data_IF_203752660795
#
_entry.id   IF_203752660795
#
_cell.length_a   1.000
_cell.length_b   1.000
_cell.length_c   1.000
_cell.angle_alpha   90.00
_cell.angle_beta   90.00
_cell.angle_gamma   90.00
#
_symmetry.space_group_name_H-M   'P 1'
#
loop_
_entity.id
_entity.type
_entity.pdbx_description
1 polymer ?
#
# COMPACT_ATOMS: atom_id res chain seq x y z
N UNK A 1 -23.12 -3.97 17.33
CA UNK A 1 -23.45 -3.55 18.70
C UNK A 1 -23.42 -5.23 19.57
N UNK A 2 -22.11 -4.95 20.59
CA UNK A 2 -21.65 -6.44 21.29
C UNK A 2 -21.94 -5.74 22.62
N UNK A 3 -23.08 -6.79 23.23
CA UNK A 3 -23.61 -6.25 25.09
C UNK A 3 -22.34 -5.73 25.55
N UNK A 4 -22.45 -4.40 26.13
CA UNK A 4 -21.53 -4.21 26.98
C UNK A 4 -21.97 -4.43 28.23
N UNK A 5 -23.33 -4.29 28.69
CA UNK A 5 -23.87 -4.97 29.73
C UNK A 5 -23.86 -5.95 30.88
N UNK A 6 -23.39 -7.23 29.56
CA UNK A 6 -22.87 -8.39 30.46
C UNK A 6 -21.87 -8.42 31.05
N UNK A 7 -20.92 -7.35 31.18
CA UNK A 7 -19.56 -7.76 31.54
C UNK A 7 -19.44 -6.70 32.50
N UNK A 8 -20.63 -5.69 33.37
CA UNK A 8 -20.47 -4.61 34.87
C UNK A 8 -20.53 -5.58 35.35
N UNK A 9 -20.73 -6.84 35.58
CA UNK A 9 -20.60 -7.69 36.82
C UNK A 9 -19.68 -8.38 37.40
N UNK A 10 -18.70 -8.50 36.28
CA UNK A 10 -17.18 -9.18 36.19
C UNK A 10 -16.18 -8.42 36.31
N UNK A 11 -15.80 -8.05 37.22
CA UNK A 11 -14.43 -6.64 37.25
C UNK A 11 -13.34 -7.27 36.94
N UNK A 12 -12.84 -8.16 36.70
CA UNK A 12 -11.74 -8.46 35.95
C UNK A 12 -11.33 -8.29 34.08
N UNK A 13 -12.97 -8.89 33.96
CA UNK A 13 -13.04 -8.60 32.15
C UNK A 13 -13.07 -6.84 32.06
N UNK A 14 -13.45 -6.08 33.04
CA UNK A 14 -13.62 -4.42 32.92
C UNK A 14 -12.16 -3.87 32.42
N UNK A 15 -11.62 -4.74 32.86
CA UNK A 15 -10.18 -3.75 32.99
C UNK A 15 -9.63 -3.58 31.80
N UNK A 16 -10.35 -4.43 30.38
CA UNK A 16 -10.03 -4.77 29.14
C UNK A 16 -10.60 -3.72 27.92
N UNK A 17 -11.82 -3.10 28.80
CA UNK A 17 -13.03 -2.22 28.32
C UNK A 17 -13.00 -0.79 29.36
N UNK A 18 -12.52 -0.01 28.14
CA UNK A 18 -12.83 1.62 28.00
C UNK A 18 -14.68 1.34 28.09
N UNK A 19 -15.11 1.42 29.34
CA UNK A 19 -16.88 1.46 29.21
C UNK A 19 -17.12 3.06 29.38
N UNK A 20 -16.10 4.42 29.33
CA UNK A 20 -16.99 5.05 29.16
C UNK A 20 -16.34 5.95 27.51
N UNK A 21 -15.40 5.15 26.77
CA UNK A 21 -15.74 5.53 25.65
C UNK A 21 -14.87 4.38 24.87
N UNK A 22 -15.64 3.32 24.19
CA UNK A 22 -15.18 2.40 23.35
C UNK A 22 -15.11 2.46 21.93
N UNK A 23 -15.35 3.48 21.59
CA UNK A 23 -15.04 3.97 20.29
C UNK A 23 -13.97 5.06 20.48
N UNK A 24 -13.29 5.36 21.10
CA UNK A 24 -11.59 6.31 20.91
C UNK A 24 -11.10 6.09 21.39
N UNK A 25 -9.77 5.93 21.19
CA UNK A 25 -8.51 6.37 22.16
C UNK A 25 -8.14 7.17 22.54
N UNK A 26 -7.97 7.23 23.92
CA UNK A 26 -7.75 8.44 24.52
C UNK A 26 -5.95 8.91 24.91
N UNK A 27 -5.44 9.32 24.33
CA UNK A 27 -5.35 10.38 23.07
C UNK A 27 -5.73 9.90 21.68
N UNK A 28 -6.76 10.70 21.21
CA UNK A 28 -6.80 9.90 19.59
C UNK A 28 -4.74 10.29 18.95
N UNK A 29 -4.71 9.20 17.93
CA UNK A 29 -4.08 9.34 17.43
C UNK A 29 -3.30 10.76 16.48
N UNK A 30 -2.12 11.30 16.89
CA UNK A 30 -1.95 12.08 16.10
C UNK A 30 -1.39 12.37 14.67
N UNK A 31 -1.18 11.33 14.43
CA UNK A 31 -1.08 11.31 12.39
C UNK A 31 -2.55 10.67 11.69
N UNK A 32 -3.31 10.76 10.81
CA UNK A 32 -3.98 9.96 9.77
C UNK A 32 -2.85 9.48 8.62
N UNK A 33 -3.40 8.71 8.08
CA UNK A 33 -3.10 8.17 7.04
C UNK A 33 -3.47 8.93 5.78
N UNK A 34 -2.88 9.31 5.48
CA UNK A 34 -3.26 10.48 3.66
C UNK A 34 -3.06 9.72 2.71
N UNK A 35 -2.36 9.20 1.98
CA UNK A 35 -2.46 8.27 1.04
C UNK A 35 -0.78 7.89 0.72
N UNK A 36 -0.67 6.85 -0.24
CA UNK A 36 0.70 6.20 -0.48
C UNK A 36 1.15 6.79 -2.12
N UNK A 37 2.28 6.35 -1.89
CA UNK A 37 3.34 6.18 -3.65
C UNK A 37 3.29 4.79 -3.96
N UNK A 38 3.02 4.56 -5.02
CA UNK A 38 3.07 3.54 -5.45
C UNK A 38 5.03 2.62 -6.24
N UNK A 39 5.81 2.40 -5.69
CA UNK A 39 6.96 2.12 -6.34
C UNK A 39 6.84 0.78 -6.62
N UNK A 40 7.58 0.53 -8.15
CA UNK A 40 7.81 -0.58 -8.85
C UNK A 40 9.08 -1.58 -7.80
N UNK A 41 8.56 -3.02 -7.51
CA UNK A 41 9.91 -3.50 -6.83
C UNK A 41 10.84 -4.58 -8.60
N UNK A 42 9.94 -4.56 -10.01
CA UNK A 42 10.50 -5.13 -10.53
C UNK A 42 12.58 -4.82 -10.70
N UNK A 43 12.75 -3.63 -10.69
CA UNK A 43 14.50 -3.62 -10.70
C UNK A 43 15.11 -4.03 -9.70
N UNK A 44 14.77 -4.41 -8.75
CA UNK A 44 15.41 -5.55 -7.62
C UNK A 44 15.54 -6.48 -8.17
N UNK A 45 14.44 -7.36 -8.75
CA UNK A 45 14.65 -8.83 -9.34
C UNK A 45 15.51 -8.90 -10.20
N UNK A 46 16.14 -7.65 -11.08
CA UNK A 46 16.74 -7.90 -12.44
C UNK A 46 18.38 -7.08 -12.05
N UNK A 47 18.50 -6.94 -10.58
CA UNK A 47 20.43 -6.21 -9.99
C UNK A 47 19.99 -5.30 -10.61
N UNK A 48 18.94 -4.06 -11.08
CA UNK A 48 18.92 -2.39 -11.28
C UNK A 48 18.86 -1.71 -9.77
N UNK A 49 19.11 -0.48 -10.16
CA UNK A 49 18.83 0.55 -9.10
C UNK A 49 17.76 1.23 -10.32
N UNK A 50 16.90 1.98 -9.55
CA UNK A 50 16.09 2.93 -10.30
C UNK A 50 15.75 4.13 -9.77
N UNK A 51 15.33 5.13 -10.00
CA UNK A 51 14.84 6.53 -9.64
C UNK A 51 13.81 7.05 -10.41
N UNK A 52 12.83 7.35 -10.08
CA UNK A 52 11.19 7.73 -10.40
C UNK A 52 10.69 8.75 -9.51
N UNK A 53 9.65 9.27 -10.02
CA UNK A 53 9.06 10.23 -9.53
C UNK A 53 7.47 9.49 -9.34
N UNK A 54 7.07 9.68 -7.91
CA UNK A 54 5.63 8.81 -8.33
C UNK A 54 4.32 9.99 -7.31
N UNK A 55 3.55 9.76 -7.82
CA UNK A 55 2.43 10.46 -7.45
C UNK A 55 1.57 9.83 -5.94
N UNK A 56 1.58 10.80 -5.00
CA UNK A 56 0.57 10.64 -3.51
C UNK A 56 -0.42 10.76 -3.99
N UNK A 57 -1.48 9.29 -3.76
CA UNK A 57 -2.75 8.91 -4.30
C UNK A 57 -3.25 9.25 -2.97
N UNK A 58 -4.71 10.30 -2.33
CA UNK A 58 -5.61 10.11 -1.35
C UNK A 58 -5.85 8.86 -1.80
N UNK A 59 -5.97 8.07 -0.29
CA UNK A 59 -6.69 6.91 0.43
C UNK A 59 -8.19 7.22 -0.18
N UNK A 60 -8.68 8.55 0.57
CA UNK A 60 -10.03 8.52 0.53
C UNK A 60 -10.70 9.09 -0.59
N UNK A 61 -10.00 10.62 -1.73
CA UNK A 61 -10.11 10.36 -3.22
C UNK A 61 -9.65 9.93 -3.84
N UNK A 62 -9.00 9.16 -3.73
CA UNK A 62 -8.18 8.87 -5.29
C UNK A 62 -7.62 9.62 -6.10
N UNK A 63 -7.41 10.91 -5.85
CA UNK A 63 -6.93 11.78 -6.20
C UNK A 63 -5.36 11.94 -5.96
N UNK A 64 -4.32 12.41 -6.90
CA UNK A 64 -3.20 12.97 -6.73
C UNK A 64 -2.79 13.92 -5.87
N UNK A 65 -2.82 14.25 -4.49
CA UNK A 65 -2.40 15.04 -3.61
C UNK A 65 -0.95 15.65 -3.41
N UNK A 66 0.19 14.56 -4.52
CA UNK A 66 1.41 15.08 -4.61
C UNK A 66 1.70 14.31 -5.26
N UNK A 67 3.05 14.29 -5.21
CA UNK A 67 4.89 13.51 -5.55
C UNK A 67 5.90 13.39 -4.87
N UNK A 68 6.19 12.27 -4.93
CA UNK A 68 8.00 11.80 -4.46
C UNK A 68 8.83 11.01 -5.28
N UNK A 69 9.87 11.52 -5.48
CA UNK A 69 10.91 11.26 -5.73
C UNK A 69 11.72 9.93 -5.32
N UNK A 70 11.55 8.70 -5.59
CA UNK A 70 12.13 7.33 -4.75
C UNK A 70 12.86 6.95 -5.90
N UNK A 71 14.23 6.33 -5.05
CA UNK A 71 15.28 5.86 -5.77
C UNK A 71 15.19 4.68 -4.66
N UNK A 72 15.34 3.25 -5.52
CA UNK A 72 15.90 1.99 -4.87
C UNK A 72 17.49 1.75 -5.56
N UNK A 73 18.18 1.96 -4.65
CA UNK A 73 20.18 1.56 -4.87
C UNK A 73 20.32 0.35 -4.48
N UNK A 74 20.83 -0.49 -5.50
CA UNK A 74 21.45 -2.46 -4.53
C UNK A 74 22.68 -1.81 -4.21
N UNK A 75 22.51 -1.98 -3.09
CA UNK A 75 23.93 -2.01 -2.99
C UNK A 75 25.05 -2.99 -2.72
N UNK A 76 24.24 -4.42 -2.90
CA UNK A 76 25.33 -5.57 -2.32
C UNK A 76 24.50 -7.04 -3.15
N UNK A 77 24.46 -7.74 -4.05
CA UNK A 77 24.39 -9.12 -4.28
C UNK A 77 25.09 -9.86 -3.74
N UNK A 78 25.03 -10.90 -2.84
CA UNK A 78 25.91 -12.30 -2.58
C UNK A 78 25.20 -13.21 -3.24
N UNK A 79 25.83 -14.15 -3.99
CA UNK A 79 25.18 -14.96 -4.81
C UNK A 79 25.67 -16.38 -3.90
N UNK A 80 23.95 -17.07 -3.62
CA UNK A 80 24.11 -18.16 -3.56
C UNK A 80 25.43 -18.86 -3.52
N UNK A 81 26.24 -20.16 -2.91
CA UNK A 81 26.85 -21.30 -3.16
C UNK A 81 26.76 -21.95 -4.21
N UNK A 82 25.86 -22.73 -4.39
CA UNK A 82 24.76 -23.02 -5.97
C UNK A 82 25.22 -22.67 -7.08
N UNK A 83 25.42 -21.26 -6.99
CA UNK A 83 25.34 -20.24 -7.92
C UNK A 83 26.69 -19.66 -8.34
N UNK A 84 27.81 -19.79 -7.35
CA UNK A 84 28.85 -19.30 -6.92
C UNK A 84 29.62 -19.75 -7.95
N UNK A 85 29.58 -21.12 -8.39
CA UNK A 85 30.36 -22.05 -9.10
C UNK A 85 30.19 -22.38 -10.55
N UNK A 86 28.95 -21.84 -10.68
CA UNK A 86 28.43 -21.43 -12.56
C UNK A 86 29.24 -20.96 -13.14
N UNK A 87 30.48 -19.97 -12.72
CA UNK A 87 31.18 -18.81 -13.32
C UNK A 87 32.73 -20.30 -13.93
N UNK A 88 32.20 -21.44 -14.94
CA UNK A 88 33.09 -21.48 -15.96
C UNK A 88 33.12 -20.66 -17.08
N UNK A 89 34.31 -20.48 -17.47
CA UNK A 89 34.56 -19.87 -18.56
C UNK A 89 33.74 -19.96 -19.94
N UNK A 90 32.88 -19.04 -19.91
CA UNK A 90 31.93 -18.77 -21.20
C UNK A 90 32.73 -18.21 -22.15
N UNK A 91 33.21 -18.80 -23.19
CA UNK A 91 34.05 -17.77 -24.82
C UNK A 91 32.79 -17.02 -25.12
N UNK A 92 31.58 -17.01 -24.87
CA UNK A 92 30.85 -16.19 -25.39
C UNK A 92 30.58 -14.34 -24.73
N UNK A 93 30.47 -13.82 -25.69
CA UNK A 93 30.47 -12.20 -25.19
C UNK A 93 28.99 -12.00 -24.08
N UNK A 94 29.46 -11.40 -22.94
CA UNK A 94 28.49 -11.26 -21.89
C UNK A 94 27.25 -10.53 -22.71
N UNK A 95 26.34 -10.89 -22.96
CA UNK A 95 25.05 -10.11 -23.46
C UNK A 95 24.79 -9.07 -22.37
N UNK A 96 24.46 -8.19 -22.80
CA UNK A 96 24.69 -6.31 -22.06
C UNK A 96 23.33 -6.11 -21.13
N UNK A 97 22.14 -7.61 -21.03
CA UNK A 97 21.50 -8.06 -20.42
C UNK A 97 21.48 -7.98 -18.41
N UNK A 98 21.68 -7.19 -18.20
CA UNK A 98 21.36 -7.08 -16.68
C UNK A 98 21.23 -8.26 -16.12
N UNK A 99 21.75 -9.86 -15.44
CA UNK A 99 21.30 -10.78 -15.02
C UNK A 99 19.95 -10.60 -13.94
N UNK A 100 19.29 -11.69 -13.65
CA UNK A 100 18.35 -11.85 -13.12
C UNK A 100 19.04 -12.02 -11.82
N UNK A 101 18.20 -11.75 -10.47
CA UNK A 101 18.69 -11.99 -8.78
C UNK A 101 18.44 -13.55 -9.18
N UNK A 102 19.42 -14.99 -8.91
CA UNK A 102 19.75 -15.85 -8.60
C UNK A 102 18.30 -16.32 -7.61
N UNK A 103 17.51 -17.47 -7.18
CA UNK A 103 17.16 -17.79 -5.98
C UNK A 103 17.83 -17.93 -5.11
N UNK A 104 17.80 -17.95 -3.58
CA UNK A 104 18.50 -18.09 -2.75
C UNK A 104 19.91 -16.69 -2.33
N UNK A 105 19.82 -16.11 -3.25
CA UNK A 105 20.86 -14.88 -3.22
C UNK A 105 20.60 -13.83 -2.26
N UNK A 106 21.53 -13.54 -1.00
CA UNK A 106 21.33 -12.47 -0.19
C UNK A 106 21.59 -11.15 -1.48
N UNK A 107 20.08 -10.26 -1.12
CA UNK A 107 20.05 -8.90 -2.02
C UNK A 107 20.05 -7.52 -0.33
N UNK A 108 20.83 -6.42 -0.80
CA UNK A 108 21.26 -5.33 -0.09
C UNK A 108 20.77 -4.21 -0.78
N UNK A 109 19.88 -3.55 -0.34
CA UNK A 109 19.41 -2.30 -1.00
C UNK A 109 19.34 -1.09 -0.21
N UNK A 110 19.10 0.06 -0.75
CA UNK A 110 19.06 1.44 0.26
C UNK A 110 17.20 1.85 -0.90
N UNK A 111 16.13 1.65 -0.16
CA UNK A 111 14.95 2.88 -0.04
C UNK A 111 15.57 4.29 0.09
N UNK A 112 15.27 5.45 -0.82
CA UNK A 112 15.97 6.38 -0.38
C UNK A 112 14.62 7.01 -1.20
N UNK A 113 13.70 8.52 -0.20
CA UNK A 113 12.74 8.85 -0.83
C UNK A 113 13.32 10.66 -0.37
N UNK A 114 13.51 11.13 -0.87
CA UNK A 114 14.17 13.05 -0.85
C UNK A 114 13.78 14.04 -1.76
N UNK A 115 12.66 13.90 -2.38
CA UNK A 115 11.68 15.29 -3.05
C UNK A 115 10.41 14.53 -2.82
N UNK A 116 9.92 15.81 -1.91
CA UNK A 116 7.99 15.37 -1.47
C UNK A 116 7.43 16.40 -2.07
N UNK A 117 6.49 16.91 -3.02
CA UNK A 117 6.14 17.98 -3.35
C UNK A 117 4.37 17.71 -3.29
N UNK A 118 3.88 18.96 -3.33
CA UNK A 118 2.36 19.33 -3.43
C UNK A 118 1.32 19.03 -2.23
N UNK A 119 1.97 18.19 -1.31
CA UNK A 119 1.17 18.58 -0.20
C UNK A 119 1.09 20.12 0.49
N UNK A 120 -0.19 20.67 0.73
CA UNK A 120 -0.48 21.99 1.00
C UNK A 120 -0.26 21.85 2.75
N UNK A 121 0.06 22.94 2.95
CA UNK A 121 0.14 23.78 4.38
C UNK A 121 -0.71 24.00 5.00
N UNK A 122 -2.35 24.30 4.17
CA UNK A 122 -3.24 24.45 4.50
C UNK A 122 -3.91 23.43 5.11
N UNK A 123 -3.26 21.92 4.38
CA UNK A 123 -4.28 20.57 4.52
C UNK A 123 -3.63 20.37 5.97
N UNK A 124 -2.67 20.13 5.98
CA UNK A 124 -1.48 19.68 6.94
C UNK A 124 -0.47 20.44 7.93
N UNK A 125 -0.55 20.13 9.11
CA UNK A 125 0.40 20.82 9.86
C UNK A 125 1.83 20.15 10.27
N UNK A 126 1.80 18.62 10.20
CA UNK A 126 3.01 17.25 10.49
C UNK A 126 2.56 16.55 9.33
N UNK A 127 3.85 16.20 8.53
CA UNK A 127 3.88 14.96 7.81
C UNK A 127 5.33 14.18 8.48
N UNK A 128 4.76 13.05 8.01
CA UNK A 128 6.17 11.74 7.75
C UNK A 128 5.46 10.71 6.72
N UNK A 129 6.28 10.14 6.55
CA UNK A 129 5.95 8.44 5.68
C UNK A 129 6.67 7.66 6.84
N UNK A 130 6.23 6.31 6.05
CA UNK A 130 6.65 4.74 6.77
C UNK A 130 6.78 3.83 5.72
N UNK A 131 7.32 2.86 5.26
CA UNK A 131 7.68 1.61 4.62
C UNK A 131 7.76 0.40 5.55
N UNK A 132 7.23 -0.16 5.01
CA UNK A 132 6.84 -1.99 5.47
C UNK A 132 8.00 -2.87 4.91
N UNK A 133 8.05 -3.71 6.19
CA UNK A 133 9.11 -4.76 5.43
C UNK A 133 8.45 -5.60 4.49
N UNK A 134 7.18 -6.03 4.71
CA UNK A 134 6.03 -6.71 3.78
C UNK A 134 5.92 -5.89 2.34
N UNK A 135 6.50 -5.21 2.05
CA UNK A 135 6.49 -4.02 0.96
C UNK A 135 7.54 -4.67 0.23
N UNK A 136 8.30 -5.54 0.44
CA UNK A 136 9.94 -5.67 -0.57
C UNK A 136 9.95 -7.39 -0.25
N UNK A 137 9.20 -7.92 0.88
CA UNK A 137 9.44 -9.35 1.03
C UNK A 137 8.00 -10.10 0.90
N UNK A 138 7.06 -9.72 0.19
CA UNK A 138 6.09 -10.20 -0.03
C UNK A 138 5.15 -10.54 1.36
N UNK A 139 3.65 -10.60 1.22
CA UNK A 139 3.08 -10.40 2.60
C UNK A 139 2.75 -11.79 3.16
N UNK A 140 3.63 -12.98 2.88
CA UNK A 140 3.41 -13.94 3.93
C UNK A 140 5.24 -13.95 5.51
N UNK A 141 4.83 -12.65 5.51
CA UNK A 141 5.64 -12.20 7.13
C UNK A 141 4.93 -12.69 8.70
N UNK A 142 5.64 -13.18 9.26
CA UNK A 142 4.63 -13.30 10.77
C UNK A 142 4.43 -12.68 11.49
N UNK A 143 5.50 -11.50 11.18
CA UNK A 143 5.44 -9.96 12.00
C UNK A 143 5.77 -8.95 11.42
N UNK A 144 5.26 -8.05 11.26
CA UNK A 144 5.39 -6.74 10.33
C UNK A 144 6.55 -5.70 11.10
N UNK A 145 6.69 -5.51 10.27
CA UNK A 145 8.25 -4.11 10.61
C UNK A 145 7.95 -3.06 10.14
N UNK A 146 7.75 -2.04 10.56
CA UNK A 146 7.42 -0.62 9.99
C UNK A 146 8.52 0.16 10.47
N UNK A 147 8.70 1.15 9.25
CA UNK A 147 10.17 1.99 9.06
C UNK A 147 9.75 3.51 8.92
N UNK A 148 9.18 4.35 9.89
CA UNK A 148 8.99 5.44 9.80
C UNK A 148 10.32 6.59 9.55
N UNK A 149 9.81 7.62 9.21
CA UNK A 149 10.69 9.05 8.84
C UNK A 149 10.65 9.78 10.05
N UNK A 150 11.52 10.67 10.10
CA UNK A 150 11.31 11.85 11.10
C UNK A 150 9.85 12.58 10.21
N UNK A 151 9.15 13.19 11.60
CA UNK A 151 7.89 13.76 10.86
C UNK A 151 8.70 15.43 11.13
N UNK A 152 7.91 15.98 10.08
CA UNK A 152 8.77 17.87 9.73
C UNK A 152 7.46 18.14 10.27
N UNK A 153 7.65 18.99 10.77
CA UNK A 153 6.57 20.17 11.17
C UNK A 153 6.91 21.59 9.98
N UNK A 154 5.00 21.14 9.51
CA UNK A 154 5.19 22.55 8.08
C UNK A 154 4.88 23.72 8.03
N UNK A 155 4.56 23.96 9.57
CA UNK A 155 4.33 25.53 9.54
C UNK A 155 6.30 26.04 10.01
N UNK A 156 7.20 25.26 10.12
CA UNK A 156 8.10 25.60 10.67
C UNK A 156 9.48 25.50 9.47
N UNK A 157 9.19 24.21 8.65
CA UNK A 157 9.79 23.38 7.85
C UNK A 157 9.41 23.17 6.53
N UNK A 158 10.21 22.74 5.75
CA UNK A 158 10.18 22.67 4.45
C UNK A 158 9.72 21.31 3.53
N UNK A 159 8.98 21.02 2.85
CA UNK A 159 8.63 19.12 2.52
C UNK A 159 9.29 18.53 1.60
N UNK A 160 10.74 19.45 1.88
CA UNK A 160 11.92 19.09 0.89
C UNK A 160 13.12 18.48 2.15
N UNK A 161 12.67 18.70 3.37
CA UNK A 161 13.23 18.18 4.52
C UNK A 161 12.59 17.23 5.03
N UNK A 162 11.90 16.78 4.71
CA UNK A 162 11.33 14.96 4.71
C UNK A 162 12.01 14.11 3.89
N UNK A 163 12.84 13.70 4.37
CA UNK A 163 13.87 12.67 3.88
C UNK A 163 14.09 11.89 4.22
N UNK A 164 14.01 10.28 4.07
CA UNK A 164 14.09 9.17 4.20
C UNK A 164 15.08 7.96 3.45
N UNK A 165 15.69 7.14 4.28
CA UNK A 165 16.95 6.60 3.33
C UNK A 165 16.95 5.35 4.39
N UNK A 166 16.72 4.26 4.18
CA UNK A 166 16.66 2.89 4.85
C UNK A 166 17.19 1.79 3.93
N UNK A 167 18.23 0.75 4.62
CA UNK A 167 19.17 -0.52 4.06
C UNK A 167 18.49 -1.17 4.66
N UNK A 168 17.89 -2.24 3.61
CA UNK A 168 17.42 -3.44 3.80
C UNK A 168 17.78 -4.73 3.05
N UNK A 169 17.86 -5.45 4.01
CA UNK A 169 18.53 -7.16 3.29
C UNK A 169 18.05 -8.27 3.40
N UNK A 170 17.78 -8.80 2.41
CA UNK A 170 16.74 -10.61 2.36
C UNK A 170 17.44 -10.86 1.70
N UNK A 171 17.11 -12.43 1.81
CA UNK A 171 17.48 -13.64 0.88
C UNK A 171 16.22 -13.95 -0.33
N UNK A 172 16.49 -13.33 -1.29
CA UNK A 172 15.85 -13.35 -2.41
C UNK A 172 15.40 -14.88 -2.93
N UNK A 173 14.60 -15.67 -1.98
CA UNK A 173 13.44 -16.67 -2.45
C UNK A 173 13.11 -16.50 -4.23
N UNK A 174 12.85 -17.36 -4.38
CA UNK A 174 11.88 -18.25 -5.59
C UNK A 174 10.42 -16.90 -5.62
N UNK A 175 10.17 -17.11 -4.51
CA UNK A 175 9.06 -16.85 -4.46
C UNK A 175 8.97 -15.01 -3.95
N UNK A 176 9.85 -14.77 -3.51
CA UNK A 176 10.36 -13.41 -3.19
C UNK A 176 10.74 -12.36 -4.18
N UNK A 177 11.51 -13.03 -5.49
CA UNK A 177 11.56 -12.80 -6.83
C UNK A 177 10.58 -12.49 -7.83
N UNK A 178 9.67 -13.81 -7.59
CA UNK A 178 8.32 -13.89 -7.94
C UNK A 178 7.39 -12.69 -7.70
N UNK A 179 7.27 -12.10 -6.37
CA UNK A 179 6.89 -10.92 -6.13
C UNK A 179 7.54 -9.74 -6.35
N UNK A 180 8.94 -9.78 -6.90
CA UNK A 180 9.31 -8.19 -7.13
C UNK A 180 9.30 -8.00 -8.39
N UNK A 181 8.74 -9.57 -9.06
CA UNK A 181 8.99 -8.79 -10.91
C UNK A 181 7.89 -8.30 -10.94
N UNK A 182 6.79 -8.11 -10.00
CA UNK A 182 5.02 -8.06 -10.48
C UNK A 182 4.52 -6.80 -10.11
N UNK A 183 5.13 -7.19 -8.10
CA UNK A 183 4.82 -5.88 -7.26
C UNK A 183 5.25 -4.65 -7.16
N UNK A 184 4.53 -3.93 -6.21
CA UNK A 184 4.64 -2.72 -5.95
C UNK A 184 5.05 -2.96 -4.74
N UNK A 185 5.48 -1.91 -4.17
CA UNK A 185 5.83 -1.36 -2.73
C UNK A 185 5.05 -0.05 -2.54
N UNK A 186 4.26 -0.13 -1.43
CA UNK A 186 3.99 1.52 -1.05
C UNK A 186 4.38 2.23 0.10
N UNK A 187 4.90 3.31 -0.28
CA UNK A 187 5.31 4.78 0.72
C UNK A 187 4.35 5.10 0.88
N UNK A 188 3.63 4.52 2.45
CA UNK A 188 2.49 5.33 3.54
C UNK A 188 3.04 6.96 3.75
N UNK A 189 2.11 8.19 3.30
CA UNK A 189 2.09 8.97 4.11
C UNK A 189 1.08 9.28 4.90
N UNK A 190 1.62 9.83 6.44
CA UNK A 190 0.83 10.27 7.31
C UNK A 190 0.83 11.81 7.78
N UNK A 191 -0.21 12.31 8.10
CA UNK A 191 -0.12 13.64 8.42
C UNK A 191 -1.30 14.01 10.10
N UNK A 192 -0.85 14.94 10.42
CA UNK A 192 -1.37 15.99 11.24
C UNK A 192 -2.67 16.71 10.06
N UNK A 193 -3.82 16.18 10.51
CA UNK A 193 -4.33 17.32 9.76
C UNK A 193 -4.98 18.34 10.43
N UNK A 194 -5.47 19.51 9.48
CA UNK A 194 -5.73 20.98 9.79
C UNK A 194 -7.52 20.57 9.38
N UNK A 195 -8.01 21.61 10.19
CA UNK A 195 -9.68 21.65 10.47
C UNK A 195 -9.98 22.02 8.33
N UNK A 196 -9.43 22.88 7.44
CA UNK A 196 -9.41 23.07 6.24
C UNK A 196 -9.67 21.30 5.62
N UNK A 197 -8.65 20.44 5.40
CA UNK A 197 -9.00 19.09 4.86
C UNK A 197 -10.02 18.25 5.21
N UNK A 198 -10.46 18.63 6.65
CA UNK A 198 -11.41 17.92 6.86
C UNK A 198 -12.95 18.60 6.30
N UNK A 199 -13.15 19.61 6.05
CA UNK A 199 -14.16 20.33 5.48
C UNK A 199 -14.19 20.14 3.90
N UNK A 200 -13.18 19.53 3.51
CA UNK A 200 -12.48 18.96 1.87
C UNK A 200 -13.35 17.75 1.47
N UNK A 201 -13.04 16.93 2.89
CA UNK A 201 -13.55 15.58 2.75
C UNK A 201 -14.99 16.12 2.65
N UNK A 202 -15.46 16.59 3.55
CA UNK A 202 -16.79 16.86 3.78
C UNK A 202 -17.70 17.16 2.65
N UNK A 203 -17.27 18.04 1.94
CA UNK A 203 -17.62 18.95 0.44
C UNK A 203 -17.37 17.31 -0.90
N UNK A 204 -16.64 16.76 -0.75
CA UNK A 204 -16.21 15.85 -1.67
C UNK A 204 -17.39 14.59 -1.42
N UNK A 205 -17.62 14.20 -0.34
CA UNK A 205 -18.67 13.76 -0.01
C UNK A 205 -19.96 13.99 -0.97
N UNK A 206 -20.28 15.30 0.44
CA UNK A 206 -21.72 16.11 -0.26
C UNK A 206 -21.44 15.61 -1.83
N UNK A 207 -20.87 15.83 -2.64
CA UNK A 207 -20.72 16.06 -4.28
C UNK A 207 -21.02 14.80 -4.73
N UNK A 208 -20.39 13.91 -4.17
CA UNK A 208 -20.57 12.22 -4.54
C UNK A 208 -22.21 11.77 -4.40
N UNK A 209 -23.11 12.34 -3.01
CA UNK A 209 -23.91 11.69 -2.86
C UNK A 209 -24.59 12.20 -3.71
N UNK A 210 -24.77 13.74 -4.25
CA UNK A 210 -25.41 14.43 -4.86
C UNK A 210 -25.78 13.70 -5.97
N UNK A 211 -24.60 12.78 -6.57
CA UNK A 211 -24.80 12.43 -7.44
C UNK A 211 -24.99 11.11 -7.69
N UNK A 212 -24.82 10.79 -6.31
CA UNK A 212 -26.02 9.43 -6.54
C UNK A 212 -26.69 9.45 -6.26
N UNK A 213 -27.86 10.19 -5.45
CA UNK A 213 -29.29 10.98 -5.47
C UNK A 213 -29.78 10.91 -7.42
N UNK A 214 -28.86 12.06 -7.95
CA UNK A 214 -29.51 12.37 -9.19
C UNK A 214 -29.79 11.07 -9.70
N UNK A 215 -29.12 10.06 -9.72
CA UNK A 215 -28.91 8.85 -10.72
C UNK A 215 -30.20 7.40 -10.05
N UNK A 216 -30.32 7.91 -8.89
CA UNK A 216 -31.71 6.80 -8.22
C UNK A 216 -32.67 7.63 -8.18
N UNK A 217 -33.20 8.67 -8.85
CA UNK A 217 -34.49 8.93 -9.48
C UNK A 217 -34.97 7.67 -10.29
N UNK A 218 -35.83 7.63 -10.16
CA UNK A 218 -36.80 6.90 -11.17
C UNK A 218 -37.21 7.21 -12.00
N UNK A 219 -36.90 7.31 -13.15
CA UNK A 219 -37.82 7.71 -14.18
C UNK A 219 -38.49 7.06 -15.02
N UNK A 220 -39.56 7.61 -14.18
CA UNK A 220 -40.80 6.46 -14.43
C UNK A 220 -40.80 6.25 -16.22
N UNK A 221 -41.08 5.17 -16.63
CA UNK A 221 -40.76 5.42 -18.25
C UNK A 221 -42.56 5.24 -18.45
N UNK A 222 -43.13 6.07 -19.04
CA UNK A 222 -44.09 6.01 -19.51
C UNK A 222 -43.64 5.58 -20.88
N UNK A 223 -44.22 3.44 -21.27
CA UNK A 223 -44.65 3.42 -22.99
C UNK A 223 -43.27 3.48 -23.50
N UNK A 224 -42.80 2.15 -23.44
CA UNK A 224 -42.27 1.34 -24.44
C UNK A 224 -41.98 0.19 -24.35
N UNK A 225 -42.45 -0.86 -24.59
CA UNK A 225 -42.16 -2.48 -24.09
C UNK A 225 -40.80 -3.05 -24.42
N UNK A 226 -39.66 -3.16 -23.81
CA UNK A 226 -38.63 -3.63 -24.03
C UNK A 226 -38.74 -5.39 -23.44
N UNK A 227 -38.77 -6.52 -24.79
CA UNK A 227 -38.79 -7.39 -23.99
C UNK A 227 -36.74 -7.79 -23.60
N UNK A 228 -36.98 -8.20 -22.28
CA UNK A 228 -35.92 -8.94 -21.75
C UNK A 228 -35.55 -10.09 -22.62
N UNK A 229 -34.20 -10.24 -23.24
CA UNK A 229 -33.83 -11.75 -23.57
C UNK A 229 -34.03 -12.40 -22.14
N UNK A 230 -34.20 -14.34 -22.38
CA UNK A 230 -34.44 -14.94 -21.98
C UNK A 230 -33.23 -15.34 -21.16
N UNK A 231 -32.78 -14.99 -19.45
CA UNK A 231 -31.75 -15.73 -19.16
C UNK A 231 -31.66 -17.10 -19.12
N UNK A 232 -30.14 -17.67 -19.94
CA UNK A 232 -29.89 -18.95 -19.57
C UNK A 232 -29.31 -19.30 -18.34
N UNK A 233 -30.61 -20.14 -18.19
CA UNK A 233 -29.95 -20.77 -16.76
C UNK A 233 -29.24 -21.61 -17.13
N UNK A 234 -28.11 -21.75 -16.42
CA UNK A 234 -27.42 -23.22 -16.56
C UNK A 234 -27.56 -24.37 -16.15
N UNK A 235 -28.18 -24.98 -16.81
CA UNK A 235 -28.69 -26.35 -15.77
C UNK A 235 -27.41 -27.33 -15.38
N UNK A 236 -26.82 -27.37 -14.82
CA UNK A 236 -26.06 -28.85 -13.71
C UNK A 236 -26.80 -29.75 -14.02
N UNK A 237 -26.78 -30.85 -14.74
CA UNK A 237 -26.70 -32.57 -14.97
C UNK A 237 -25.52 -32.91 -15.14
N UNK A 238 -25.29 -33.73 -13.74
CA UNK A 238 -24.51 -34.62 -13.96
C UNK A 238 -25.58 -36.11 -12.78
N UNK A 239 -25.60 -36.67 -14.06
CA UNK A 239 -26.28 -37.74 -13.83
C UNK A 239 -24.92 -38.92 -13.14
N UNK A 240 -26.03 -39.32 -11.78
CA UNK A 240 -25.22 -40.73 -11.35
C UNK A 240 -25.34 -41.81 -12.05
N UNK A 241 -24.02 -42.35 -11.62
CA UNK A 241 -23.98 -43.81 -12.40
C UNK A 241 -24.95 -45.11 -11.70
N UNK A 242 -24.96 -45.98 -12.35
CA UNK A 242 -25.59 -47.30 -11.74
C UNK A 242 -25.39 -48.43 -12.73
N UNK A 243 -24.26 -49.04 -12.90
CA UNK A 243 -24.54 -50.77 -12.95
C UNK A 243 -25.57 -51.35 -13.69
N UNK A 244 -25.86 -51.89 -14.97
CA UNK A 244 -25.81 -53.18 -15.04
C UNK A 244 -24.92 -53.87 -16.44
#
# INVERSE_FOLDING_TARGET
MRNLTTFIDRPSYSQHFSSEEPFYDSPPPEYSFIGNALLSLAPLSRRLSSSSVVPIFCRYTAEAIGSCRVEIKIANVILSPKHANTSTTSTRSSSPVPGTVPPGSKLTFYLIVDSVKGLSHLDFSSVHLQARLSSFIGPSLSAEEVYPSSAIDMDSSSLSDLKFRRSFSMVASSKVLAYLRQGYAPIEFYARLKPTYLERMERWDELREQRITLHSSPSTPEGRSAALPPMRRSEKRLRHGTIA
#
